data_IF_732756401555
#
_entry.id   IF_732756401555
#
_cell.length_a   1.000
_cell.length_b   1.000
_cell.length_c   1.000
_cell.angle_alpha   90.00
_cell.angle_beta   90.00
_cell.angle_gamma   90.00
#
_symmetry.space_group_name_H-M   'P 1'
#
loop_
_entity.id
_entity.type
_entity.pdbx_description
1 polymer ?
#
# COMPACT_ATOMS: atom_id res chain seq x y z
N UNK A 1 -12.75 7.07 -18.49
CA UNK A 1 -12.18 5.77 -18.07
C UNK A 1 -13.48 5.15 -18.60
N UNK A 2 -13.58 3.93 -19.18
CA UNK A 2 -14.59 3.22 -18.63
C UNK A 2 -14.53 2.37 -17.64
N UNK A 3 -16.01 2.45 -16.93
CA UNK A 3 -15.88 1.06 -15.69
C UNK A 3 -16.25 -0.07 -16.74
N UNK A 4 -15.06 -1.23 -16.07
CA UNK A 4 -14.80 -2.56 -16.11
C UNK A 4 -13.89 -2.29 -17.04
N UNK A 5 -13.15 -1.62 -17.80
CA UNK A 5 -12.22 -2.03 -18.53
C UNK A 5 -10.76 -1.79 -18.29
N UNK A 6 -10.02 -2.55 -17.44
CA UNK A 6 -8.93 -2.68 -17.13
C UNK A 6 -7.84 -1.34 -17.71
N UNK A 7 -7.57 -0.76 -17.11
CA UNK A 7 -6.19 0.71 -17.73
C UNK A 7 -5.08 -0.36 -18.56
N UNK A 8 -4.98 -0.18 -19.86
CA UNK A 8 -3.87 -0.77 -20.69
C UNK A 8 -2.66 -0.34 -19.75
N UNK A 9 -1.49 -1.08 -19.43
CA UNK A 9 -0.18 -0.41 -18.77
C UNK A 9 0.95 -0.38 -20.17
N UNK A 10 1.26 0.75 -20.04
CA UNK A 10 2.36 1.35 -20.94
C UNK A 10 3.65 0.41 -20.81
N UNK A 11 4.01 0.21 -21.82
CA UNK A 11 5.47 -0.34 -21.71
C UNK A 11 6.86 0.18 -20.36
N UNK A 12 6.41 0.87 -19.99
CA UNK A 12 7.42 2.20 -19.28
C UNK A 12 6.87 1.76 -17.97
N UNK A 13 5.57 1.06 -17.54
CA UNK A 13 5.28 1.48 -16.06
C UNK A 13 5.93 0.54 -15.39
N UNK A 14 6.28 1.44 -14.59
CA UNK A 14 7.41 0.97 -13.10
C UNK A 14 6.65 1.16 -12.06
N UNK A 15 6.15 -0.28 -11.20
CA UNK A 15 5.44 0.30 -10.03
C UNK A 15 6.73 0.44 -8.90
N UNK A 16 6.24 1.21 -8.31
CA UNK A 16 7.09 1.73 -7.08
C UNK A 16 6.39 1.00 -5.99
N UNK A 17 6.79 -0.58 -5.93
CA UNK A 17 6.20 -1.24 -4.76
C UNK A 17 4.60 -0.93 -4.04
N UNK A 18 4.65 -1.60 -3.18
CA UNK A 18 3.35 -1.02 -2.20
C UNK A 18 3.92 -1.48 -0.74
N UNK A 19 4.20 -0.76 -0.07
CA UNK A 19 4.56 0.01 1.94
C UNK A 19 3.62 -0.94 2.73
N UNK A 20 3.40 -1.50 3.60
CA UNK A 20 2.79 -1.84 4.83
C UNK A 20 2.58 -0.88 5.63
N UNK A 21 1.65 -0.08 5.99
CA UNK A 21 1.59 1.28 7.48
C UNK A 21 0.41 0.10 8.22
N UNK A 22 1.61 0.03 9.75
CA UNK A 22 0.60 0.23 10.84
C UNK A 22 0.23 1.57 11.39
N UNK A 23 -1.00 1.39 11.97
CA UNK A 23 -0.87 2.48 12.92
C UNK A 23 -2.35 2.57 13.90
N UNK A 24 -1.80 3.05 14.90
CA UNK A 24 -2.86 2.71 16.21
C UNK A 24 -3.14 4.26 16.78
N UNK A 25 -4.28 4.62 17.21
CA UNK A 25 -4.73 5.64 18.16
C UNK A 25 -5.03 5.43 19.22
N UNK A 26 -3.94 6.35 20.20
CA UNK A 26 -4.32 6.54 21.85
C UNK A 26 -5.72 7.07 21.72
N UNK A 27 -6.66 6.62 22.45
CA UNK A 27 -7.87 7.45 22.82
C UNK A 27 -7.68 8.74 24.04
N UNK A 28 -6.86 8.13 24.31
CA UNK A 28 -6.74 9.71 25.58
C UNK A 28 -5.94 10.60 25.53
N UNK A 29 -5.07 10.63 24.28
CA UNK A 29 -4.46 11.87 24.39
C UNK A 29 -4.68 12.45 22.57
N UNK A 30 -5.20 11.69 21.84
CA UNK A 30 -5.43 11.72 21.00
C UNK A 30 -3.96 11.37 19.77
N UNK A 31 -3.33 10.91 19.82
CA UNK A 31 -1.96 10.61 19.21
C UNK A 31 -2.39 9.80 18.69
N UNK A 32 -1.38 9.59 16.98
CA UNK A 32 -1.62 8.50 15.86
C UNK A 32 -0.12 7.71 16.34
N UNK A 33 0.07 6.82 16.60
CA UNK A 33 1.64 5.66 16.69
C UNK A 33 1.27 4.87 15.03
N UNK A 34 2.16 4.98 14.25
CA UNK A 34 2.19 4.91 12.98
C UNK A 34 3.88 4.14 12.76
N UNK A 35 3.80 3.38 11.73
CA UNK A 35 5.62 2.79 10.96
C UNK A 35 5.15 1.70 10.04
N UNK A 36 5.73 2.55 8.94
CA UNK A 36 5.64 1.84 7.35
C UNK A 36 6.91 0.48 7.67
N UNK A 37 6.48 -0.24 7.02
CA UNK A 37 7.24 -1.86 7.21
C UNK A 37 7.36 -2.23 5.49
N UNK A 38 8.21 -2.71 5.53
CA UNK A 38 8.42 -3.38 3.69
C UNK A 38 7.51 -4.44 3.65
N UNK A 39 7.02 -4.06 2.73
CA UNK A 39 6.27 -5.23 2.18
C UNK A 39 6.00 -6.57 2.60
N UNK A 40 5.18 -7.23 3.31
CA UNK A 40 5.40 -8.14 3.57
C UNK A 40 4.88 -9.12 2.28
N UNK A 41 5.42 -9.62 1.61
CA UNK A 41 5.11 -11.02 0.24
C UNK A 41 5.27 -11.85 1.28
N UNK A 42 4.65 -12.76 0.89
CA UNK A 42 4.62 -14.15 0.84
C UNK A 42 5.39 -14.87 -0.11
N UNK A 43 6.61 -15.61 -0.38
CA UNK A 43 7.61 -16.09 -1.05
C UNK A 43 7.02 -17.18 -1.45
N UNK A 44 5.98 -16.73 -3.09
CA UNK A 44 5.40 -18.17 -3.75
C UNK A 44 6.83 -18.99 -3.96
N UNK A 45 6.36 -19.84 -3.27
CA UNK A 45 7.81 -20.81 -3.89
C UNK A 45 7.33 -22.25 -5.04
#
# INVERSE_FOLDING_TARGET
>A
MMPGIPERRTHSYVRHGATTLFAALDVASGFVIGKCYKRHRAVES
#
